data_IF_188116576854
#
_entry.id   IF_188116576854
#
_cell.length_a   1.000
_cell.length_b   1.000
_cell.length_c   1.000
_cell.angle_alpha   90.00
_cell.angle_beta   90.00
_cell.angle_gamma   90.00
#
_symmetry.space_group_name_H-M   'P 1'
#
loop_
_entity.id
_entity.type
_entity.pdbx_description
1 polymer ?
#
# COMPACT_ATOMS: atom_id res chain seq x y z
N UNK A 1 8.33 9.37 -14.50
CA UNK A 1 7.12 8.43 -14.61
C UNK A 1 6.03 8.55 -13.69
N UNK A 2 4.87 8.65 -14.33
CA UNK A 2 3.85 9.39 -13.50
C UNK A 2 2.69 8.00 -13.26
N UNK A 3 3.02 7.61 -11.55
CA UNK A 3 2.19 6.64 -11.64
C UNK A 3 0.65 7.25 -11.68
N UNK A 4 -0.21 6.91 -12.71
CA UNK A 4 -1.57 7.14 -13.30
C UNK A 4 -2.40 6.37 -11.97
N UNK A 5 -3.21 6.42 -11.10
CA UNK A 5 -4.49 6.04 -10.40
C UNK A 5 -5.26 6.09 -11.26
N UNK A 6 -6.16 4.72 -11.24
CA UNK A 6 -7.37 4.64 -12.27
C UNK A 6 -8.42 5.76 -11.60
N UNK A 7 -9.10 5.70 -12.50
CA UNK A 7 -10.07 7.61 -12.55
C UNK A 7 -10.69 7.26 -11.43
N UNK A 8 -11.26 6.05 -11.01
CA UNK A 8 -12.30 5.89 -9.73
C UNK A 8 -11.83 5.77 -8.67
N UNK A 9 -10.46 5.76 -8.74
CA UNK A 9 -9.31 6.02 -7.08
C UNK A 9 -8.52 6.96 -7.12
N UNK A 10 -8.64 7.56 -6.10
CA UNK A 10 -8.06 8.71 -5.44
C UNK A 10 -7.35 8.40 -4.01
N UNK A 11 -5.88 8.75 -4.40
CA UNK A 11 -4.78 8.58 -3.27
C UNK A 11 -4.88 10.00 -2.64
N UNK A 12 -4.78 9.09 -1.31
CA UNK A 12 -4.09 10.92 -0.54
C UNK A 12 -2.93 10.06 0.34
N UNK A 13 -1.64 10.72 -0.04
CA UNK A 13 -0.84 11.02 0.92
C UNK A 13 -0.69 12.19 2.28
N UNK A 14 -0.72 11.24 3.61
CA UNK A 14 -0.17 12.16 4.48
C UNK A 14 0.68 11.83 5.75
N UNK A 15 1.65 13.15 5.79
CA UNK A 15 2.92 12.49 6.33
C UNK A 15 2.71 12.27 7.80
N UNK A 16 3.52 10.97 8.25
CA UNK A 16 3.27 10.59 9.83
C UNK A 16 4.59 10.86 10.75
N UNK A 17 5.36 11.64 10.13
CA UNK A 17 6.88 11.40 10.61
C UNK A 17 7.86 12.61 9.56
N UNK A 18 8.88 12.65 10.13
CA UNK A 18 9.78 13.20 8.83
C UNK A 18 10.46 12.49 8.14
N UNK A 19 10.01 10.86 7.99
CA UNK A 19 10.76 9.86 7.40
C UNK A 19 10.32 9.23 6.93
N UNK A 20 8.18 9.15 7.13
CA UNK A 20 7.21 8.36 7.03
C UNK A 20 5.95 8.84 6.34
N UNK A 21 5.60 8.11 5.54
CA UNK A 21 4.23 8.72 4.64
C UNK A 21 3.31 7.58 4.95
N UNK A 22 1.88 8.00 4.95
CA UNK A 22 0.82 7.24 4.49
C UNK A 22 0.72 7.23 3.56
N UNK A 23 -0.46 6.43 2.76
CA UNK A 23 -1.06 6.96 1.19
C UNK A 23 -2.33 6.10 1.35
N UNK A 24 -3.84 6.69 1.40
CA UNK A 24 -4.78 6.32 1.62
C UNK A 24 -5.46 6.34 0.35
N UNK A 25 -5.33 4.98 0.05
CA UNK A 25 -6.70 4.49 -1.36
C UNK A 25 -7.75 4.70 -1.16
N UNK A 26 -8.55 5.31 -2.12
CA UNK A 26 -9.85 5.72 -1.49
C UNK A 26 -10.80 5.30 -3.29
N UNK A 27 -11.69 3.88 -3.58
CA UNK A 27 -12.09 3.82 -4.79
C UNK A 27 -13.75 5.09 -4.55
N UNK A 28 -14.76 5.21 -5.57
CA UNK A 28 -15.76 6.19 -5.30
C UNK A 28 -17.03 5.39 -4.87
N UNK A 29 -17.00 4.10 -5.55
CA UNK A 29 -18.29 3.15 -5.30
C UNK A 29 -17.39 2.42 -4.01
N UNK A 30 -16.38 1.54 -4.21
CA UNK A 30 -16.00 0.51 -2.61
C UNK A 30 -15.82 1.07 -1.82
N UNK A 31 -15.96 2.78 -1.67
CA UNK A 31 -14.95 3.20 -0.82
C UNK A 31 -13.37 3.25 -0.01
N UNK A 32 -12.95 3.33 0.85
CA UNK A 32 -11.39 3.34 1.35
C UNK A 32 -11.02 1.16 0.80
N UNK A 33 -10.09 1.59 0.10
CA UNK A 33 -9.69 0.43 -0.36
C UNK A 33 -8.99 -0.55 0.81
N UNK A 34 -7.95 0.81 1.51
CA UNK A 34 -6.81 0.40 1.75
C UNK A 34 -5.83 1.47 1.92
N UNK A 35 -4.95 1.25 2.42
CA UNK A 35 -3.59 2.19 3.22
C UNK A 35 -2.30 1.15 2.62
N UNK A 36 -1.01 2.68 2.39
CA UNK A 36 0.06 1.43 2.13
C UNK A 36 0.94 2.72 3.16
N UNK A 37 1.57 2.43 3.77
CA UNK A 37 2.54 3.18 4.85
C UNK A 37 4.20 3.10 4.49
N UNK A 38 4.33 3.86 3.89
CA UNK A 38 5.76 3.97 4.00
C UNK A 38 6.76 4.15 5.15
N UNK A 39 7.65 4.11 5.44
CA UNK A 39 8.40 4.32 6.64
C UNK A 39 10.05 3.74 6.34
N UNK A 40 10.95 4.91 7.42
CA UNK A 40 12.07 5.00 7.36
C UNK A 40 13.28 4.70 5.90
N UNK A 41 12.74 5.79 4.89
CA UNK A 41 12.97 6.16 3.51
C UNK A 41 14.85 7.26 4.00
N UNK A 42 15.53 7.40 5.16
CA UNK A 42 16.26 8.35 5.16
C UNK A 42 17.89 7.30 5.53
N UNK A 43 17.77 5.91 5.77
CA UNK A 43 18.90 5.32 6.02
C UNK A 43 19.14 4.51 4.60
N UNK A 44 18.91 4.05 3.75
CA UNK A 44 18.74 3.48 2.81
C UNK A 44 18.05 2.45 2.75
N UNK A 45 16.95 2.18 3.72
CA UNK A 45 15.56 0.91 3.70
C UNK A 45 14.45 1.91 3.78
N UNK A 46 13.66 1.80 2.96
CA UNK A 46 12.55 1.88 3.06
C UNK A 46 11.40 0.41 3.25
N UNK A 47 10.93 0.48 4.39
CA UNK A 47 10.04 0.03 4.30
C UNK A 47 8.22 0.42 3.82
N UNK A 48 8.03 -0.74 3.17
CA UNK A 48 6.40 -0.90 2.72
C UNK A 48 5.44 -1.57 3.01
N UNK A 49 4.55 -0.91 3.69
CA UNK A 49 3.57 -2.13 4.38
C UNK A 49 1.60 -1.90 4.01
N UNK A 50 1.25 -2.67 3.23
CA UNK A 50 0.37 -2.11 2.51
C UNK A 50 -0.93 -2.85 3.05
N UNK A 51 -2.12 -2.16 3.66
CA UNK A 51 -2.85 -2.66 4.56
C UNK A 51 -4.23 -2.68 3.46
N UNK A 52 -4.70 -3.29 3.50
CA UNK A 52 -6.42 -3.55 2.45
C UNK A 52 -7.16 -3.29 3.93
N UNK A 53 -8.22 -2.69 3.37
CA UNK A 53 -9.76 -1.90 4.55
C UNK A 53 -10.64 -2.91 4.25
N UNK A 54 -10.75 -3.40 5.50
CA UNK A 54 -12.15 -4.94 5.28
C UNK A 54 -11.67 -5.74 6.54
N UNK A 55 -12.68 -6.87 6.53
CA UNK A 55 -12.11 -7.91 7.63
C UNK A 55 -12.16 -9.24 6.52
N UNK A 56 -11.37 -9.94 6.97
CA UNK A 56 -11.25 -10.94 5.90
C UNK A 56 -12.44 -11.81 5.91
N UNK A 57 -12.65 -12.20 4.31
CA UNK A 57 -14.24 -13.13 4.65
C UNK A 57 -15.05 -12.59 4.00
N UNK A 58 -14.71 -11.60 4.18
CA UNK A 58 -16.00 -10.22 3.52
C UNK A 58 -15.84 -10.50 2.23
N UNK A 59 -16.91 -10.55 1.25
CA UNK A 59 -16.83 -10.33 -0.46
C UNK A 59 -16.60 -8.62 -0.91
N UNK A 60 -16.57 -8.12 0.02
CA UNK A 60 -16.71 -6.77 -0.15
C UNK A 60 -15.18 -6.39 -0.18
N UNK A 61 -14.71 -7.20 1.35
CA UNK A 61 -13.05 -7.06 1.10
C UNK A 61 -12.30 -7.94 0.32
N UNK A 62 -12.81 -8.71 -0.48
CA UNK A 62 -12.44 -8.94 -1.33
C UNK A 62 -12.37 -8.59 -2.92
N UNK A 63 -13.03 -8.08 -2.83
CA UNK A 63 -13.12 -7.20 -3.94
C UNK A 63 -12.49 -5.73 -4.36
N UNK A 64 -12.25 -5.20 -2.94
CA UNK A 64 -11.25 -4.34 -2.65
C UNK A 64 -9.97 -4.56 -2.68
N UNK A 65 -9.83 -5.80 -2.57
CA UNK A 65 -8.60 -6.52 -2.42
C UNK A 65 -8.00 -6.94 -3.72
N UNK A 66 -8.92 -7.43 -5.20
CA UNK A 66 -8.78 -7.32 -6.61
C UNK A 66 -8.06 -5.78 -6.91
N UNK A 67 -8.76 -4.73 -6.33
CA UNK A 67 -8.38 -3.31 -7.08
C UNK A 67 -6.94 -2.77 -6.36
N UNK A 68 -7.27 -3.10 -4.66
CA UNK A 68 -6.03 -2.61 -4.01
C UNK A 68 -4.60 -3.28 -4.80
N UNK A 69 -4.43 -4.61 -4.76
CA UNK A 69 -3.74 -5.51 -4.46
C UNK A 69 -2.51 -4.94 -5.95
N UNK A 70 -2.96 -5.19 -6.95
CA UNK A 70 -2.26 -4.50 -7.90
C UNK A 70 -1.36 -3.49 -7.87
N UNK A 71 -2.64 -2.13 -7.66
CA UNK A 71 -2.22 -0.44 -7.07
C UNK A 71 -0.94 -0.61 -6.21
N UNK A 72 -1.04 -1.43 -4.76
CA UNK A 72 -0.10 -1.46 -3.71
C UNK A 72 1.32 -2.01 -4.41
N UNK A 73 0.91 -2.94 -5.43
CA UNK A 73 2.39 -3.94 -6.18
C UNK A 73 3.50 -2.57 -7.33
N UNK A 74 2.37 -2.11 -7.70
CA UNK A 74 2.68 -0.93 -8.90
C UNK A 74 3.40 0.10 -7.82
N UNK A 75 3.07 0.56 -7.27
CA UNK A 75 3.50 1.74 -6.12
C UNK A 75 4.26 1.18 -5.44
N UNK A 76 4.60 -0.06 -4.64
CA UNK A 76 5.97 -0.84 -4.40
C UNK A 76 6.79 -0.64 -5.37
N UNK A 77 6.64 -1.06 -6.63
CA UNK A 77 7.62 -1.18 -7.59
C UNK A 77 8.21 -0.14 -8.22
N UNK A 78 7.73 1.08 -8.16
CA UNK A 78 7.93 2.63 -8.77
C UNK A 78 8.74 3.05 -7.48
N UNK A 79 8.10 2.78 -6.20
CA UNK A 79 9.02 3.25 -5.24
C UNK A 79 10.62 2.78 -5.04
N UNK A 80 10.51 1.39 -5.14
CA UNK A 80 12.00 0.60 -5.60
C UNK A 80 12.90 0.91 -6.69
N UNK A 81 12.06 1.70 -7.87
CA UNK A 81 12.72 1.91 -8.78
C UNK A 81 13.27 3.33 -8.82
N UNK A 82 13.04 4.13 -8.15
CA UNK A 82 13.15 5.81 -7.95
C UNK A 82 13.80 6.03 -6.15
N UNK A 83 14.17 5.04 -5.71
CA UNK A 83 15.20 4.33 -4.58
C UNK A 83 16.13 3.51 -4.69
N UNK A 84 17.20 4.07 -4.75
CA UNK A 84 17.89 2.31 -4.86
C UNK A 84 18.12 1.84 -3.15
N UNK A 85 17.27 0.71 -3.62
CA UNK A 85 16.94 -0.13 -2.24
C UNK A 85 17.25 -1.86 -2.59
N UNK A 86 17.58 -2.54 -1.89
CA UNK A 86 17.58 -4.12 -1.58
C UNK A 86 15.61 -4.56 -1.43
N UNK A 87 15.60 -5.40 -2.14
CA UNK A 87 13.83 -5.89 -2.05
C UNK A 87 13.67 -6.09 -0.79
N UNK A 88 12.61 -5.51 0.16
CA UNK A 88 11.98 -5.50 1.22
C UNK A 88 10.81 -7.60 0.39
N UNK A 89 11.48 -8.19 1.65
CA UNK A 89 10.72 -9.59 1.52
C UNK A 89 9.82 -8.87 2.28
N UNK A 90 8.73 -9.34 1.41
CA UNK A 90 7.19 -9.52 1.83
C UNK A 90 6.87 -10.05 3.27
N UNK A 91 7.21 -10.15 4.38
CA UNK A 91 7.23 -10.68 5.34
C UNK A 91 5.41 -11.06 6.03
N UNK A 92 5.60 -11.95 5.26
CA UNK A 92 4.04 -12.61 5.29
C UNK A 92 4.09 -12.93 7.10
N UNK A 93 3.71 -12.58 7.72
CA UNK A 93 3.04 -12.85 9.19
C UNK A 93 1.78 -13.12 9.13
N UNK A 94 1.67 -14.08 8.58
CA UNK A 94 1.02 -15.73 8.59
C UNK A 94 1.28 -16.01 10.51
N UNK A 95 0.68 -15.22 11.38
CA UNK A 95 0.32 -16.12 12.62
C UNK A 95 -0.57 -16.77 12.50
N UNK A 96 -0.55 -18.11 12.39
CA UNK A 96 -1.70 -19.57 12.71
C UNK A 96 -1.15 -19.96 14.20
N UNK A 97 -2.89 -19.84 15.26
CA UNK A 97 -2.14 -20.87 16.17
C UNK A 97 -2.09 -19.91 17.64
N UNK A 98 -3.01 -20.24 18.47
CA UNK A 98 -3.15 -21.49 18.99
C UNK A 98 -4.71 -21.06 19.72
#
# INVERSE_FOLDING_TARGET
MSFQLPPNVTAQRKPISATSYEYILRHSELGQLGQIMLSACTSGNCKVTSLVNGQPGEQLTEQRRAVFEPLAKTLTEQIQMTTNFPKAVAEKNQTVTA
#
